data_IF_362026924266
#
_entry.id   IF_362026924266
#
_cell.length_a   1.000
_cell.length_b   1.000
_cell.length_c   1.000
_cell.angle_alpha   90.00
_cell.angle_beta   90.00
_cell.angle_gamma   90.00
#
_symmetry.space_group_name_H-M   'P 1'
#
loop_
_entity.id
_entity.type
_entity.pdbx_description
1 polymer ?
#
# COMPACT_ATOMS: atom_id res chain seq x y z
N UNK A 1 -5.29 8.86 21.89
CA UNK A 1 -4.80 8.53 20.71
C UNK A 1 -3.17 7.74 20.48
N UNK A 2 -3.97 6.51 20.33
CA UNK A 2 -2.66 5.63 20.04
C UNK A 2 -0.84 5.62 19.67
N UNK A 3 -1.10 6.67 18.84
CA UNK A 3 0.02 7.02 18.03
C UNK A 3 1.27 7.56 19.04
N UNK A 4 0.53 8.25 20.41
CA UNK A 4 1.83 8.45 21.19
C UNK A 4 2.34 7.65 22.00
N UNK A 5 1.71 6.40 22.19
CA UNK A 5 2.47 5.87 23.33
C UNK A 5 3.11 4.71 22.09
N UNK A 6 2.91 4.73 21.29
CA UNK A 6 3.99 3.89 20.07
C UNK A 6 5.05 4.39 19.17
N UNK A 7 4.94 6.34 20.07
CA UNK A 7 6.19 6.92 19.46
C UNK A 7 7.02 7.24 20.62
N UNK A 8 6.68 6.76 21.57
CA UNK A 8 7.19 7.38 23.04
C UNK A 8 8.64 7.61 23.43
N UNK A 9 9.35 6.39 22.85
CA UNK A 9 10.67 5.80 22.86
C UNK A 9 11.57 6.99 21.92
N UNK A 10 10.99 7.17 20.61
CA UNK A 10 11.33 8.60 19.90
C UNK A 10 11.23 10.09 20.14
N UNK A 11 10.41 9.93 21.37
CA UNK A 11 10.60 11.61 22.11
C UNK A 11 11.12 11.95 23.32
N UNK A 12 11.36 12.34 23.65
CA UNK A 12 11.91 13.15 24.60
C UNK A 12 10.98 14.14 25.46
N UNK A 13 10.70 14.30 26.56
CA UNK A 13 9.76 14.39 27.21
C UNK A 13 10.19 16.33 27.88
N UNK A 14 11.66 15.86 28.13
CA UNK A 14 12.16 17.40 28.63
C UNK A 14 13.85 17.69 28.25
N UNK A 15 14.00 17.24 27.53
CA UNK A 15 15.06 17.63 26.42
C UNK A 15 15.20 18.18 25.27
N UNK A 16 15.53 19.58 24.85
CA UNK A 16 16.09 20.09 23.29
C UNK A 16 15.13 20.77 22.97
N UNK A 17 14.80 21.29 21.85
CA UNK A 17 13.69 21.84 21.22
C UNK A 17 12.50 21.21 20.73
N UNK A 18 11.63 21.24 20.86
CA UNK A 18 10.14 20.57 20.92
C UNK A 18 9.78 19.70 19.84
N UNK A 19 9.54 18.56 19.34
CA UNK A 19 9.69 18.42 17.97
C UNK A 19 8.40 18.52 17.22
N UNK A 20 7.91 18.16 16.56
CA UNK A 20 6.46 18.29 15.50
C UNK A 20 5.84 17.27 16.17
N UNK A 21 4.42 17.42 16.82
CA UNK A 21 3.38 16.50 17.08
C UNK A 21 2.97 14.88 16.14
N UNK A 22 3.69 14.43 16.88
CA UNK A 22 3.45 12.82 16.36
C UNK A 22 2.37 12.37 15.29
N UNK A 23 1.04 13.14 15.97
CA UNK A 23 0.16 12.94 15.23
C UNK A 23 -0.22 13.63 13.69
N UNK A 24 0.69 15.13 13.95
CA UNK A 24 0.30 15.91 12.63
C UNK A 24 1.57 15.41 12.06
N UNK A 25 2.43 14.42 12.19
CA UNK A 25 3.57 14.05 11.14
C UNK A 25 2.62 12.54 10.94
N UNK A 26 2.12 11.82 11.32
CA UNK A 26 1.05 10.55 10.53
C UNK A 26 0.34 11.50 9.76
N UNK A 27 -0.85 12.33 10.05
CA UNK A 27 -1.53 13.31 9.07
C UNK A 27 -1.45 13.86 7.82
N UNK A 28 0.03 14.57 8.09
CA UNK A 28 0.54 15.09 6.77
C UNK A 28 0.41 14.43 5.77
N UNK A 29 1.15 13.03 5.91
CA UNK A 29 1.29 12.18 4.90
C UNK A 29 -0.36 11.68 4.34
N UNK A 30 -1.48 11.41 5.25
CA UNK A 30 -2.88 11.16 4.48
C UNK A 30 -2.96 11.78 3.46
N UNK A 31 -2.89 13.65 4.13
CA UNK A 31 -2.89 14.32 3.08
C UNK A 31 -2.87 14.35 1.65
N UNK A 32 -1.24 13.75 1.24
CA UNK A 32 -0.71 13.28 0.06
C UNK A 32 -0.80 12.41 -0.67
N UNK A 33 -1.48 11.11 0.17
CA UNK A 33 -1.78 9.97 -0.45
C UNK A 33 -3.46 10.16 -0.74
N UNK A 34 -4.30 10.75 0.00
CA UNK A 34 -5.53 11.14 -0.73
C UNK A 34 -5.98 11.69 -1.58
N UNK A 35 -5.46 13.22 -1.41
CA UNK A 35 -5.30 14.00 -2.47
C UNK A 35 -3.97 14.22 -4.13
N UNK A 36 -3.35 12.91 -3.87
CA UNK A 36 -2.35 12.63 -5.11
C UNK A 36 -1.12 13.69 -4.70
N UNK A 37 -0.86 14.15 -3.93
CA UNK A 37 -0.02 15.66 -3.92
C UNK A 37 1.41 15.04 -3.39
N UNK A 38 2.41 15.13 -4.41
CA UNK A 38 3.72 14.38 -4.51
C UNK A 38 4.52 15.29 -4.26
N UNK A 39 4.19 16.62 -3.61
CA UNK A 39 5.60 17.57 -3.37
C UNK A 39 5.32 18.07 -1.72
N UNK A 40 6.05 17.62 -0.93
CA UNK A 40 5.97 17.78 0.46
C UNK A 40 5.74 19.60 0.50
N UNK A 41 6.44 20.24 -0.09
CA UNK A 41 6.44 21.73 -0.37
C UNK A 41 4.86 22.41 -0.16
N UNK A 42 4.17 21.45 -1.48
CA UNK A 42 3.21 22.39 -1.49
C UNK A 42 2.17 21.37 -0.91
N UNK A 43 2.06 20.16 -0.53
CA UNK A 43 1.49 20.21 0.94
C UNK A 43 0.90 21.28 2.53
N UNK A 44 2.48 21.67 2.78
CA UNK A 44 2.55 22.70 3.63
C UNK A 44 1.28 23.70 3.08
N UNK A 45 1.87 24.33 1.90
CA UNK A 45 1.23 25.43 1.16
C UNK A 45 -0.28 25.46 1.12
N UNK A 46 -0.60 24.03 1.02
CA UNK A 46 -2.44 23.59 0.95
C UNK A 46 -2.94 23.68 2.16
N UNK A 47 -1.94 23.15 3.33
CA UNK A 47 -2.42 23.72 4.42
C UNK A 47 -2.71 24.78 5.38
N UNK A 48 -1.66 25.77 4.59
CA UNK A 48 -1.58 27.24 5.13
C UNK A 48 -2.72 28.02 4.88
N UNK A 49 -3.45 27.14 3.69
CA UNK A 49 -4.79 28.30 2.63
C UNK A 49 -5.81 26.94 3.17
N UNK A 50 -6.09 25.74 3.24
CA UNK A 50 -7.35 24.95 3.37
C UNK A 50 -7.57 24.51 4.48
N UNK A 51 -9.17 25.44 4.99
CA UNK A 51 -9.68 25.25 6.32
C UNK A 51 -9.82 23.63 6.61
N UNK A 52 -9.80 22.74 5.47
CA UNK A 52 -10.34 21.36 5.85
C UNK A 52 -9.23 20.68 6.22
N UNK A 53 -7.76 20.95 5.62
CA UNK A 53 -6.68 20.09 6.03
C UNK A 53 -6.12 20.67 7.10
N UNK A 54 -6.39 22.32 7.52
CA UNK A 54 -6.32 22.25 8.80
C UNK A 54 -7.07 21.90 10.32
N UNK A 55 -8.54 21.85 10.03
CA UNK A 55 -9.11 20.82 10.79
C UNK A 55 -9.26 19.79 11.14
N UNK A 56 -8.69 18.82 10.14
CA UNK A 56 -8.23 17.31 10.26
C UNK A 56 -7.23 17.17 10.69
N UNK A 57 -6.09 17.86 10.75
CA UNK A 57 -5.05 18.70 11.39
C UNK A 57 -5.30 18.90 12.60
N UNK A 58 -6.09 18.94 13.33
CA UNK A 58 -6.47 19.49 14.52
C UNK A 58 -5.69 21.07 14.49
N UNK A 59 -5.53 21.92 13.73
CA UNK A 59 -4.98 23.44 13.83
C UNK A 59 -6.43 24.22 13.73
N UNK A 60 -6.11 25.38 14.94
CA UNK A 60 -7.01 26.33 14.41
C UNK A 60 -6.29 27.57 13.62
N UNK A 61 -7.42 28.34 13.20
CA UNK A 61 -7.26 29.45 11.90
C UNK A 61 -5.63 29.90 12.42
N UNK A 62 -5.42 30.40 13.63
CA UNK A 62 -4.59 31.23 14.19
C UNK A 62 -2.96 30.48 14.47
N UNK A 63 -3.48 29.16 14.38
CA UNK A 63 -2.19 28.36 14.54
C UNK A 63 -1.21 28.18 13.59
N UNK A 64 0.35 28.31 13.51
CA UNK A 64 1.54 28.18 12.65
C UNK A 64 1.74 26.85 12.30
N UNK A 65 1.31 26.48 10.77
CA UNK A 65 1.69 25.47 10.21
C UNK A 65 3.31 24.88 10.18
N UNK A 66 3.67 23.73 10.29
CA UNK A 66 5.16 23.04 10.20
C UNK A 66 5.67 23.81 8.83
N UNK A 67 6.66 24.17 9.08
CA UNK A 67 7.54 24.38 7.75
C UNK A 67 7.93 23.40 6.88
N UNK A 68 8.06 23.05 5.79
CA UNK A 68 8.49 21.81 5.17
C UNK A 68 9.59 21.24 5.21
N UNK A 69 10.82 22.08 6.00
CA UNK A 69 11.99 21.11 6.29
C UNK A 69 11.64 20.87 7.50
N UNK A 70 11.34 21.10 8.50
CA UNK A 70 10.96 20.45 10.01
C UNK A 70 10.68 19.45 9.56
N UNK A 71 8.99 19.28 8.75
CA UNK A 71 8.25 18.01 8.45
C UNK A 71 9.12 17.09 7.89
N UNK A 72 10.03 17.42 6.61
CA UNK A 72 10.41 16.28 6.42
C UNK A 72 11.55 15.87 6.69
N UNK A 73 12.22 16.36 7.88
CA UNK A 73 13.36 16.01 8.63
C UNK A 73 13.12 15.37 9.80
N UNK A 74 11.42 15.49 10.31
CA UNK A 74 11.00 14.94 11.25
C UNK A 74 10.29 13.38 10.41
N UNK A 75 9.93 13.39 9.84
CA UNK A 75 9.47 12.22 8.74
C UNK A 75 10.35 11.49 8.34
N UNK A 76 11.86 11.70 7.68
CA UNK A 76 12.74 11.15 7.86
C UNK A 76 13.03 10.50 8.93
N UNK A 77 13.26 11.12 10.04
CA UNK A 77 13.99 10.43 11.37
C UNK A 77 13.60 9.51 11.76
N UNK A 78 11.90 9.86 12.00
CA UNK A 78 11.27 8.75 12.76
C UNK A 78 10.44 7.78 12.33
N UNK A 79 9.88 8.25 10.98
CA UNK A 79 8.41 7.17 10.27
C UNK A 79 9.30 7.02 8.87
N UNK A 80 10.54 7.04 8.83
CA UNK A 80 11.31 6.03 7.70
C UNK A 80 11.28 4.67 8.21
N UNK A 81 11.17 4.09 9.25
CA UNK A 81 10.68 2.74 9.26
C UNK A 81 9.66 2.18 9.25
N UNK A 82 9.62 1.32 8.06
CA UNK A 82 8.29 1.52 7.96
C UNK A 82 7.63 0.26 8.86
N UNK A 83 8.03 0.35 9.63
CA UNK A 83 7.37 -0.88 10.68
C UNK A 83 6.58 -0.46 11.85
N UNK A 84 6.71 1.30 12.05
CA UNK A 84 5.31 1.97 12.87
C UNK A 84 4.62 2.50 11.78
N UNK A 85 4.83 2.79 10.68
CA UNK A 85 3.76 3.13 9.79
C UNK A 85 2.77 1.86 9.25
N UNK A 86 3.48 0.87 9.82
CA UNK A 86 2.41 -0.61 9.23
C UNK A 86 1.87 -0.81 10.68
N UNK A 87 2.43 -0.68 11.62
CA UNK A 87 1.68 -0.74 13.16
C UNK A 87 0.45 0.10 13.21
N UNK A 88 0.62 1.44 13.13
CA UNK A 88 -0.54 2.63 13.18
C UNK A 88 -1.41 2.20 11.99
N UNK A 89 -0.89 1.72 10.82
CA UNK A 89 -1.72 1.34 9.67
C UNK A 89 -2.93 0.69 10.28
N UNK A 90 -2.43 -0.87 10.39
CA UNK A 90 -2.79 -2.10 10.91
C UNK A 90 -4.08 -1.53 12.38
N UNK A 91 -3.58 -1.09 13.36
CA UNK A 91 -4.04 -0.37 14.07
C UNK A 91 -5.63 0.11 13.66
N UNK A 92 -5.01 1.63 12.52
CA UNK A 92 -6.64 2.02 12.48
C UNK A 92 -7.40 1.11 11.36
N UNK A 93 -6.98 -0.17 10.63
CA UNK A 93 -7.74 -0.62 10.04
C UNK A 93 -8.46 -1.87 10.88
N UNK A 94 -7.88 -2.09 12.02
CA UNK A 94 -8.31 -2.89 13.01
C UNK A 94 -9.82 -2.26 13.73
N UNK A 95 -10.21 -1.13 13.77
CA UNK A 95 -10.73 -0.72 14.24
C UNK A 95 -12.48 -0.18 13.26
N UNK A 96 -11.29 0.48 11.71
CA UNK A 96 -12.35 -0.11 10.42
C UNK A 96 -12.82 -1.20 10.38
N UNK A 97 -12.52 -2.54 10.47
CA UNK A 97 -12.81 -3.68 10.56
C UNK A 97 -14.15 -3.85 12.07
N UNK A 98 -13.84 -3.25 13.13
CA UNK A 98 -14.44 -3.65 14.40
C UNK A 98 -15.74 -2.88 14.21
N UNK A 99 -15.63 -1.48 13.42
CA UNK A 99 -16.57 -0.84 13.56
C UNK A 99 -17.41 -1.17 12.29
N UNK A 100 -17.23 -2.59 11.54
CA UNK A 100 -18.02 -2.78 10.61
C UNK A 100 -18.09 -2.06 9.57
N UNK A 101 -17.12 -1.09 8.93
CA UNK A 101 -16.86 -0.24 8.17
C UNK A 101 -15.82 -0.70 6.60
N UNK A 102 -15.66 -1.86 7.11
CA UNK A 102 -15.13 -2.91 5.53
C UNK A 102 -15.48 -4.29 6.19
N UNK A 103 -16.19 -5.16 4.88
CA UNK A 103 -16.78 -6.53 4.92
C UNK A 103 -14.99 -7.54 4.77
N UNK A 104 -14.58 -7.87 5.34
CA UNK A 104 -13.31 -9.32 4.67
C UNK A 104 -13.83 -10.35 4.23
N UNK A 105 -15.41 -10.49 4.09
CA UNK A 105 -15.91 -11.67 3.83
C UNK A 105 -15.54 -11.98 2.41
N UNK A 106 -15.97 -11.24 1.47
CA UNK A 106 -15.77 -11.34 0.28
C UNK A 106 -14.85 -9.58 -0.10
N UNK A 107 -13.70 -10.00 -1.32
CA UNK A 107 -12.63 -8.83 -1.65
C UNK A 107 -12.46 -9.07 -3.11
N UNK A 108 -12.69 -8.21 -3.91
CA UNK A 108 -12.99 -8.08 -5.23
C UNK A 108 -11.38 -7.32 -5.66
N UNK A 109 -10.49 -8.28 -6.19
CA UNK A 109 -9.32 -7.66 -6.96
C UNK A 109 -9.42 -7.74 -8.33
N UNK A 110 -9.13 -6.13 -8.34
CA UNK A 110 -9.20 -5.72 -9.87
C UNK A 110 -7.64 -5.59 -10.59
N UNK A 111 -6.78 -5.64 -11.54
CA UNK A 111 -5.45 -6.11 -12.10
C UNK A 111 -5.34 -5.12 -13.19
N UNK A 112 -4.49 -4.08 -12.98
CA UNK A 112 -4.31 -3.36 -14.34
C UNK A 112 -2.80 -3.68 -14.40
N UNK A 113 -2.60 -3.30 -15.79
CA UNK A 113 -0.92 -3.66 -16.28
C UNK A 113 -0.50 -2.27 -16.74
N UNK A 114 0.15 -1.72 -16.21
CA UNK A 114 1.08 -0.31 -16.42
C UNK A 114 2.15 -0.34 -16.95
N UNK A 115 2.36 -0.15 -18.09
CA UNK A 115 3.80 -0.25 -18.99
C UNK A 115 5.21 0.15 -18.35
N UNK A 116 5.87 -0.99 -18.49
CA UNK A 116 7.30 -0.04 -17.48
C UNK A 116 8.21 0.36 -18.37
N UNK A 117 8.78 1.46 -18.38
CA UNK A 117 9.51 2.43 -18.68
C UNK A 117 11.12 1.63 -19.10
N UNK A 118 11.28 0.52 -19.20
CA UNK A 118 11.97 -0.66 -19.39
C UNK A 118 12.20 -1.07 -21.15
N UNK A 119 13.30 -1.15 -21.73
CA UNK A 119 13.72 -2.04 -22.92
C UNK A 119 13.55 -3.70 -22.86
N UNK A 120 12.59 -4.21 -24.29
CA UNK A 120 11.96 -5.27 -24.19
C UNK A 120 13.08 -6.04 -24.69
N UNK A 121 14.08 -5.73 -25.28
CA UNK A 121 15.44 -6.52 -25.72
C UNK A 121 16.15 -6.36 -24.25
N UNK A 122 16.04 -5.76 -23.58
CA UNK A 122 17.38 -6.01 -22.88
C UNK A 122 16.68 -6.69 -21.37
N UNK A 123 16.77 -7.77 -21.81
CA UNK A 123 16.43 -8.77 -20.41
C UNK A 123 17.54 -10.40 -20.20
N UNK A 124 17.49 -10.86 -18.79
CA UNK A 124 17.78 -12.16 -18.45
C UNK A 124 17.03 -12.87 -18.18
N UNK A 125 17.27 -14.26 -18.36
CA UNK A 125 16.59 -15.48 -18.06
C UNK A 125 16.62 -15.59 -17.03
N UNK A 126 15.91 -15.56 -15.63
CA UNK A 126 16.13 -15.81 -14.26
C UNK A 126 15.25 -17.01 -14.37
N UNK A 127 15.32 -18.01 -13.48
CA UNK A 127 14.54 -19.25 -12.88
C UNK A 127 14.14 -18.52 -11.78
N UNK A 128 12.61 -18.07 -11.48
CA UNK A 128 12.03 -17.64 -10.03
C UNK A 128 11.49 -19.21 -9.55
N UNK A 129 11.44 -19.03 -8.66
CA UNK A 129 10.52 -20.31 -7.72
C UNK A 129 8.99 -19.63 -7.63
N UNK A 130 7.91 -20.31 -7.86
CA UNK A 130 6.69 -20.16 -8.08
C UNK A 130 6.21 -19.43 -6.17
N UNK A 131 6.32 -18.58 -5.74
CA UNK A 131 6.20 -18.31 -4.42
C UNK A 131 4.45 -18.73 -4.33
N UNK A 132 4.09 -19.86 -3.49
CA UNK A 132 2.49 -20.51 -2.90
C UNK A 132 1.89 -19.07 -3.11
N UNK A 133 0.83 -18.98 -3.92
CA UNK A 133 -0.83 -18.79 -3.64
C UNK A 133 -0.42 -18.38 -2.12
N UNK A 134 -1.06 -17.49 -1.68
CA UNK A 134 -1.66 -17.23 -0.59
C UNK A 134 -3.05 -17.68 -0.63
N UNK A 135 -3.92 -18.57 0.89
CA UNK A 135 -5.38 -18.99 0.57
C UNK A 135 -5.43 -19.71 -0.70
N UNK A 136 -4.25 -20.42 -1.39
CA UNK A 136 -4.61 -21.44 -2.33
C UNK A 136 -5.54 -22.79 -1.69
N UNK A 137 -5.27 -23.71 -0.97
CA UNK A 137 -6.06 -24.51 0.00
C UNK A 137 -7.18 -23.86 -0.04
N UNK A 138 -7.80 -23.09 1.06
CA UNK A 138 -9.53 -22.58 0.73
C UNK A 138 -9.99 -22.43 -0.38
N UNK A 139 -9.19 -21.79 -1.33
CA UNK A 139 -10.14 -21.71 -2.74
C UNK A 139 -10.40 -22.72 -3.60
N UNK A 140 -9.42 -23.32 -3.37
CA UNK A 140 -9.49 -24.85 -3.42
C UNK A 140 -10.77 -25.97 -3.14
N UNK A 141 -10.84 -25.47 -1.91
CA UNK A 141 -12.25 -26.01 -1.46
C UNK A 141 -13.88 -25.51 -1.51
N UNK A 142 -13.68 -24.06 -1.55
CA UNK A 142 -14.47 -23.35 -2.41
C UNK A 142 -15.33 -23.40 -3.65
N UNK A 143 -14.05 -23.55 -4.85
CA UNK A 143 -14.43 -23.94 -5.63
C UNK A 143 -14.97 -25.49 -6.15
N UNK A 144 -14.52 -26.43 -4.84
CA UNK A 144 -15.55 -28.08 -5.28
C UNK A 144 -16.91 -27.87 -4.42
N UNK A 145 -17.00 -26.99 -3.13
CA UNK A 145 -18.35 -26.98 -2.54
C UNK A 145 -19.31 -26.12 -3.57
N UNK A 146 -18.84 -25.30 -4.47
CA UNK A 146 -19.64 -24.83 -5.73
C UNK A 146 -19.90 -26.06 -6.65
N UNK A 147 -18.88 -26.70 -6.93
CA UNK A 147 -19.25 -27.39 -7.94
C UNK A 147 -19.89 -28.43 -7.72
N UNK A 148 -20.01 -28.58 -6.80
CA UNK A 148 -21.01 -30.01 -6.06
C UNK A 148 -22.27 -29.48 -6.25
N UNK A 149 -22.43 -28.18 -5.48
CA UNK A 149 -23.90 -27.09 -5.68
C UNK A 149 -24.54 -27.53 -6.76
N UNK A 150 -22.87 -27.20 -8.17
CA UNK A 150 -23.94 -27.24 -9.36
C UNK A 150 -23.70 -28.88 -10.51
N UNK A 151 -23.83 -29.64 -9.68
CA UNK A 151 -23.72 -31.29 -9.66
C UNK A 151 -22.17 -32.06 -10.57
N UNK A 152 -21.68 -30.78 -10.40
CA UNK A 152 -19.86 -30.97 -11.11
C UNK A 152 -19.01 -32.22 -10.33
N UNK A 153 -18.38 -32.84 -11.01
CA UNK A 153 -17.34 -33.75 -10.32
C UNK A 153 -16.11 -31.92 -9.91
N UNK A 154 -15.51 -32.84 -8.40
CA UNK A 154 -14.61 -32.43 -8.09
C UNK A 154 -13.05 -32.19 -9.12
N UNK A 155 -12.28 -30.89 -8.76
CA UNK A 155 -11.27 -30.73 -9.51
C UNK A 155 -10.16 -31.44 -9.02
N UNK A 156 -8.90 -32.49 -9.72
CA UNK A 156 -8.01 -32.74 -9.74
C UNK A 156 -7.17 -31.47 -8.59
N UNK A 157 -6.48 -31.62 -7.45
CA UNK A 157 -5.61 -31.06 -7.10
C UNK A 157 -4.48 -30.31 -7.90
N UNK A 158 -4.27 -29.25 -8.02
CA UNK A 158 -3.13 -28.21 -8.83
C UNK A 158 -1.75 -28.93 -8.74
N UNK A 159 -0.99 -29.49 -9.42
CA UNK A 159 0.18 -29.54 -9.52
C UNK A 159 1.16 -28.18 -8.76
N UNK A 160 1.90 -28.24 -7.72
CA UNK A 160 2.40 -27.53 -7.54
C UNK A 160 3.84 -27.09 -8.78
N UNK A 161 3.15 -25.93 -8.61
CA UNK A 161 4.29 -25.07 -9.85
C UNK A 161 5.64 -25.69 -10.04
N UNK A 162 6.62 -25.98 -10.96
CA UNK A 162 7.99 -26.05 -11.10
C UNK A 162 8.82 -24.61 -11.53
N UNK A 163 9.65 -24.45 -10.94
CA UNK A 163 10.24 -23.33 -11.43
C UNK A 163 10.47 -23.07 -13.10
N UNK A 164 9.67 -21.95 -13.32
CA UNK A 164 9.63 -21.42 -14.61
C UNK A 164 11.05 -20.54 -14.83
N UNK A 165 11.06 -20.14 -16.05
CA UNK A 165 12.23 -19.23 -16.90
C UNK A 165 11.52 -18.34 -17.17
N UNK A 166 11.58 -17.10 -16.32
CA UNK A 166 11.06 -15.67 -16.88
C UNK A 166 12.07 -14.73 -17.15
N UNK A 167 11.48 -13.59 -18.04
CA UNK A 167 12.40 -12.76 -18.55
C UNK A 167 12.29 -11.56 -17.76
N UNK A 168 13.09 -11.06 -17.27
CA UNK A 168 13.60 -9.77 -15.87
C UNK A 168 14.14 -9.12 -16.99
N UNK A 169 13.85 -7.69 -16.62
CA UNK A 169 14.63 -6.74 -17.31
C UNK A 169 16.06 -6.37 -16.43
N UNK A 170 16.84 -5.86 -17.54
CA UNK A 170 18.28 -5.56 -16.54
C UNK A 170 18.16 -4.11 -16.59
N UNK A 171 17.04 -3.11 -16.54
CA UNK A 171 16.93 -2.16 -16.20
C UNK A 171 16.31 -1.68 -15.19
N UNK A 172 15.33 -2.65 -14.82
CA UNK A 172 14.05 -2.60 -14.22
C UNK A 172 13.12 -3.94 -13.23
N UNK A 173 14.13 -4.55 -12.47
CA UNK A 173 13.86 -6.11 -12.74
C UNK A 173 12.88 -6.55 -11.67
N UNK A 174 11.91 -5.33 -11.09
CA UNK A 174 10.65 -5.51 -10.64
C UNK A 174 9.44 -5.54 -11.10
N UNK A 175 9.51 -4.94 -12.94
CA UNK A 175 8.88 -5.37 -13.93
C UNK A 175 8.70 -6.42 -14.20
N UNK A 176 7.32 -6.91 -14.78
CA UNK A 176 7.01 -8.21 -14.91
C UNK A 176 6.70 -8.68 -16.71
N UNK A 177 7.43 -9.58 -17.33
CA UNK A 177 6.97 -9.95 -18.83
C UNK A 177 5.34 -9.99 -18.74
N UNK A 178 4.45 -8.84 -19.68
CA UNK A 178 3.17 -8.60 -19.89
C UNK A 178 3.07 -9.24 -21.52
N UNK A 179 1.95 -9.63 -21.70
CA UNK A 179 1.66 -9.69 -23.42
C UNK A 179 -0.11 -8.99 -23.67
N UNK A 180 -0.03 -7.92 -24.30
CA UNK A 180 -1.12 -7.21 -24.25
C UNK A 180 -1.76 -7.29 -25.64
N UNK A 181 -2.79 -8.63 -25.30
CA UNK A 181 -3.48 -9.08 -26.54
C UNK A 181 -2.23 -9.56 -27.40
N UNK A 182 -2.68 -10.08 -28.43
CA UNK A 182 -2.04 -10.86 -29.58
C UNK A 182 -0.62 -10.17 -29.90
N UNK A 183 -0.73 -9.39 -29.60
CA UNK A 183 0.60 -8.45 -30.80
C UNK A 183 1.58 -8.01 -30.21
N UNK A 184 1.89 -7.75 -28.56
CA UNK A 184 2.67 -6.80 -27.85
C UNK A 184 2.84 -7.65 -26.73
N UNK A 185 4.15 -7.37 -26.55
CA UNK A 185 5.34 -8.00 -25.59
C UNK A 185 5.53 -6.47 -24.91
N UNK A 186 5.41 -6.35 -23.51
CA UNK A 186 5.99 -5.27 -22.78
C UNK A 186 6.61 -5.92 -21.72
N UNK A 187 7.66 -5.01 -20.73
CA UNK A 187 7.61 -4.85 -19.39
C UNK A 187 6.39 -4.79 -19.20
N UNK A 188 5.65 -4.65 -17.84
CA UNK A 188 4.87 -4.00 -17.32
C UNK A 188 4.64 -4.18 -15.75
N UNK A 189 4.09 -3.20 -14.66
CA UNK A 189 3.88 -4.00 -13.54
C UNK A 189 2.14 -4.10 -13.44
N UNK A 190 2.53 -4.64 -12.65
CA UNK A 190 0.83 -5.07 -12.06
C UNK A 190 0.27 -4.49 -10.91
N UNK A 191 -0.53 -3.60 -11.12
CA UNK A 191 -1.33 -2.74 -10.09
C UNK A 191 -2.75 -3.12 -9.81
N UNK A 192 -2.97 -3.37 -8.52
CA UNK A 192 -4.03 -3.78 -7.75
C UNK A 192 -4.55 -3.34 -7.46
N UNK A 193 -5.91 -2.89 -7.23
CA UNK A 193 -6.66 -2.62 -6.60
C UNK A 193 -8.13 -3.40 -5.89
N UNK A 194 -8.11 -3.43 -4.90
CA UNK A 194 -9.18 -4.33 -4.12
C UNK A 194 -9.99 -3.43 -3.04
N UNK A 195 -11.39 -4.20 -3.29
CA UNK A 195 -12.79 -3.20 -3.17
C UNK A 195 -13.43 -4.41 -2.06
N UNK A 196 -14.13 -4.43 -1.02
CA UNK A 196 -15.12 -5.32 -0.96
C UNK A 196 -16.18 -5.50 -0.93
N UNK A 197 -17.21 -5.80 -1.12
CA UNK A 197 -18.62 -5.54 -1.20
C UNK A 197 -19.55 -4.80 -1.55
N UNK A 198 -19.14 -3.55 -0.75
CA UNK A 198 -19.56 -2.09 -0.38
C UNK A 198 -19.22 -1.03 -1.33
N UNK A 199 -17.65 -1.12 -2.18
CA UNK A 199 -17.13 -0.08 -2.74
C UNK A 199 -16.05 0.64 -2.55
#
# INVERSE_FOLDING_TARGET
>A
SFIYDLVEDSYSSDNGRPSLDPVLLVKIPLIQCFYGIRSMRQTIKDIEVNTAYRWFLGLSLDDKVPHFTTYGKNYSRRFENKEVLAHIFSHVLHHVLEAGLIDPSEIFIDGTHIKAAANNHKYKTVVIDQKAKFMSEQLEIEINLDRKKHAKKFLKPAKKGEAKPKKQSTTDPDSGWFHKGEHKEVFAYNAQVACDKHG
#
